data_IF_186695707101
#
_entry.id   IF_186695707101
#
_cell.length_a   1.000
_cell.length_b   1.000
_cell.length_c   1.000
_cell.angle_alpha   90.00
_cell.angle_beta   90.00
_cell.angle_gamma   90.00
#
_symmetry.space_group_name_H-M   'P 1'
#
loop_
_entity.id
_entity.type
_entity.pdbx_description
1 polymer ?
#
# COMPACT_ATOMS: atom_id res chain seq x y z
N UNK A 1 60.63 -14.52 -38.49
CA UNK A 1 59.82 -13.81 -38.26
C UNK A 1 58.07 -13.90 -39.04
N UNK A 2 58.44 -14.17 -40.41
CA UNK A 2 56.95 -14.04 -41.33
C UNK A 2 55.87 -15.70 -40.72
N UNK A 3 56.13 -16.40 -40.13
CA UNK A 3 55.57 -17.86 -39.56
C UNK A 3 54.55 -17.77 -38.28
N UNK A 4 55.02 -16.51 -37.14
CA UNK A 4 54.41 -15.93 -35.53
C UNK A 4 52.99 -15.24 -36.32
N UNK A 5 53.56 -14.13 -37.26
CA UNK A 5 52.35 -13.23 -37.38
C UNK A 5 51.08 -13.89 -37.15
N UNK A 6 51.24 -14.48 -38.44
CA UNK A 6 49.62 -15.27 -38.29
C UNK A 6 48.55 -15.77 -37.43
N UNK A 7 49.71 -16.63 -36.43
CA UNK A 7 49.47 -16.98 -35.24
C UNK A 7 49.17 -16.37 -34.07
N UNK A 8 49.30 -15.44 -33.90
CA UNK A 8 49.53 -13.71 -33.32
C UNK A 8 48.25 -13.63 -33.32
N UNK A 9 47.35 -13.05 -34.69
CA UNK A 9 46.38 -12.37 -35.44
C UNK A 9 45.33 -12.95 -35.35
N UNK A 10 45.47 -14.69 -35.23
CA UNK A 10 44.33 -15.87 -34.93
C UNK A 10 44.01 -15.67 -33.65
N UNK A 11 44.85 -15.93 -32.89
CA UNK A 11 44.73 -15.80 -30.61
C UNK A 11 44.47 -14.31 -30.76
N UNK A 12 44.68 -13.07 -31.34
CA UNK A 12 43.89 -12.09 -31.13
C UNK A 12 42.27 -12.02 -31.79
N UNK A 13 42.18 -12.64 -32.75
CA UNK A 13 40.74 -12.77 -32.83
C UNK A 13 40.23 -13.73 -32.15
N UNK A 14 40.74 -14.71 -31.86
CA UNK A 14 39.73 -15.65 -30.93
C UNK A 14 39.66 -15.15 -29.46
N UNK A 15 40.62 -14.21 -28.86
CA UNK A 15 40.32 -12.82 -27.79
C UNK A 15 39.11 -12.46 -27.74
N UNK A 16 39.25 -12.01 -29.10
CA UNK A 16 38.36 -10.22 -29.49
C UNK A 16 37.05 -11.26 -30.15
N UNK A 17 36.59 -12.39 -30.47
CA UNK A 17 35.54 -12.80 -30.45
C UNK A 17 34.85 -13.10 -29.30
N UNK A 18 35.72 -14.18 -28.34
CA UNK A 18 35.72 -14.79 -26.80
C UNK A 18 35.06 -13.70 -26.41
N UNK A 19 36.13 -12.81 -25.98
CA UNK A 19 35.47 -11.55 -25.02
C UNK A 19 34.41 -10.60 -25.77
N UNK A 20 34.38 -10.68 -27.05
CA UNK A 20 32.91 -9.99 -27.22
C UNK A 20 31.46 -10.61 -26.74
N UNK A 21 31.38 -11.85 -26.72
CA UNK A 21 30.44 -12.83 -26.69
C UNK A 21 30.66 -13.19 -24.93
N UNK A 22 31.62 -13.05 -24.30
CA UNK A 22 31.24 -12.83 -22.78
C UNK A 22 30.78 -11.65 -22.07
N UNK A 23 31.70 -10.70 -22.82
CA UNK A 23 30.90 -9.04 -22.68
C UNK A 23 29.78 -9.16 -22.68
N UNK A 24 28.84 -9.55 -24.12
CA UNK A 24 27.48 -9.22 -24.68
C UNK A 24 26.54 -10.30 -23.15
N UNK A 25 27.42 -11.34 -22.91
CA UNK A 25 26.48 -12.14 -22.16
C UNK A 25 26.24 -11.75 -20.52
N UNK A 26 27.35 -11.01 -20.23
CA UNK A 26 27.99 -10.32 -19.04
C UNK A 26 26.95 -9.07 -18.68
N UNK A 27 27.39 -8.55 -20.19
CA UNK A 27 25.96 -6.81 -20.41
C UNK A 27 24.66 -7.14 -20.34
N UNK A 28 24.61 -8.08 -20.86
CA UNK A 28 22.83 -9.18 -20.59
C UNK A 28 22.74 -9.89 -19.44
N UNK A 29 23.16 -10.03 -18.79
CA UNK A 29 22.63 -10.59 -17.33
C UNK A 29 22.87 -8.91 -16.42
N UNK A 30 23.49 -8.29 -16.31
CA UNK A 30 23.14 -7.43 -15.96
C UNK A 30 21.74 -6.00 -16.39
N UNK A 31 21.64 -5.86 -17.64
CA UNK A 31 20.46 -5.29 -17.85
C UNK A 31 19.64 -5.29 -17.15
N UNK A 32 18.46 -3.84 -16.63
CA UNK A 32 17.73 -3.88 -16.00
C UNK A 32 16.49 -4.58 -16.95
N UNK A 33 15.69 -5.24 -16.10
CA UNK A 33 14.32 -5.43 -16.97
C UNK A 33 13.56 -4.47 -16.82
N UNK A 34 12.70 -3.92 -17.77
CA UNK A 34 11.60 -3.16 -18.12
C UNK A 34 10.15 -3.57 -18.31
N UNK A 35 10.19 -4.95 -17.36
CA UNK A 35 8.93 -5.47 -17.58
C UNK A 35 8.05 -4.83 -16.44
N UNK A 36 6.82 -4.19 -16.61
CA UNK A 36 6.11 -3.55 -15.59
C UNK A 36 4.80 -5.09 -15.00
N UNK A 37 4.69 -5.11 -13.76
CA UNK A 37 4.34 -5.87 -12.74
C UNK A 37 2.83 -5.59 -12.80
N UNK A 38 1.82 -6.56 -13.52
CA UNK A 38 0.43 -6.79 -13.57
C UNK A 38 0.11 -6.63 -11.85
N UNK A 39 0.15 -5.55 -11.34
CA UNK A 39 -0.25 -5.11 -9.82
C UNK A 39 -1.63 -5.68 -9.42
N UNK A 40 -2.82 -5.41 -10.28
CA UNK A 40 -4.09 -5.84 -10.44
C UNK A 40 -4.28 -7.59 -10.20
N UNK A 41 -3.56 -8.34 -11.35
CA UNK A 41 -3.34 -9.62 -11.47
C UNK A 41 -2.74 -10.23 -10.11
N UNK A 42 -1.77 -9.62 -10.02
CA UNK A 42 -1.19 -10.15 -8.74
C UNK A 42 -1.69 -10.46 -7.24
N UNK A 43 -2.53 -9.12 -7.22
CA UNK A 43 -3.04 -8.74 -6.20
C UNK A 43 -4.91 -9.54 -5.73
N UNK A 44 -4.83 -9.95 -7.34
CA UNK A 44 -6.33 -10.55 -7.66
C UNK A 44 -7.22 -9.33 -7.45
N UNK A 45 -7.63 -8.60 -7.73
CA UNK A 45 -8.12 -7.81 -7.83
C UNK A 45 -9.60 -7.50 -9.04
N UNK A 46 -10.83 -7.57 -8.46
CA UNK A 46 -11.91 -7.21 -9.12
C UNK A 46 -11.97 -5.97 -10.09
N UNK A 47 -12.90 -5.60 -10.55
CA UNK A 47 -12.75 -4.33 -11.31
C UNK A 47 -13.31 -3.21 -10.28
N UNK A 48 -13.91 -3.66 -9.30
CA UNK A 48 -14.04 -2.54 -8.10
C UNK A 48 -13.69 -2.66 -6.17
N UNK A 49 -12.31 -3.25 -6.89
CA UNK A 49 -11.85 -4.32 -5.40
C UNK A 49 -10.02 -3.64 -5.37
N UNK A 50 -9.90 -2.70 -4.58
CA UNK A 50 -8.69 -1.68 -4.15
C UNK A 50 -8.04 -2.90 -3.11
N UNK A 51 -6.84 -2.69 -3.38
CA UNK A 51 -5.50 -3.45 -2.87
C UNK A 51 -5.33 -2.37 -1.40
N UNK A 52 -5.15 -2.88 -0.24
CA UNK A 52 -4.80 -2.44 1.07
C UNK A 52 -3.37 -2.38 0.92
N UNK A 53 -3.34 -0.59 1.25
CA UNK A 53 -1.82 -0.56 2.25
C UNK A 53 -2.18 -0.01 3.72
N UNK A 54 -1.64 -0.40 4.70
CA UNK A 54 -2.17 0.14 6.23
C UNK A 54 -0.64 0.15 6.53
N UNK A 55 -0.23 1.37 7.36
CA UNK A 55 0.85 1.56 7.59
C UNK A 55 2.22 1.19 7.16
N UNK A 56 2.09 1.19 5.80
CA UNK A 56 3.45 0.84 5.12
C UNK A 56 3.24 -0.40 4.65
N UNK A 57 1.94 -1.26 5.01
CA UNK A 57 2.34 -2.62 4.84
C UNK A 57 1.33 -3.24 3.91
N UNK A 58 1.39 -4.13 2.88
CA UNK A 58 0.25 -4.37 1.79
C UNK A 58 -0.73 -5.36 2.58
N UNK A 59 -1.94 -5.56 2.68
CA UNK A 59 -2.54 -6.44 3.07
C UNK A 59 -2.93 -7.62 1.89
N UNK A 60 -2.42 -8.82 2.01
CA UNK A 60 -2.47 -9.65 0.55
C UNK A 60 -4.36 -10.00 0.82
N UNK A 61 -4.88 -10.32 1.97
CA UNK A 61 -6.01 -11.00 1.99
C UNK A 61 -7.49 -10.21 2.32
N UNK A 62 -7.00 -8.24 2.96
CA UNK A 62 -7.88 -7.61 2.83
C UNK A 62 -8.29 -6.98 2.00
N UNK A 63 -9.25 -6.70 1.43
CA UNK A 63 -9.93 -5.83 0.24
C UNK A 63 -10.58 -4.46 0.24
N UNK A 64 -10.36 -3.36 -0.04
CA UNK A 64 -11.87 -2.29 0.37
C UNK A 64 -12.41 -2.64 -1.15
N UNK A 65 -13.39 -2.05 -1.14
CA UNK A 65 -14.68 -1.97 -2.89
C UNK A 65 -15.19 -0.90 -2.75
N UNK A 66 -14.80 -0.15 -3.87
CA UNK A 66 -15.97 0.30 -4.18
C UNK A 66 -17.14 0.70 -4.64
N UNK A 67 -18.28 1.40 -3.73
CA UNK A 67 -19.52 0.99 -4.29
C UNK A 67 -20.49 2.51 -4.25
N UNK A 68 -20.93 2.61 -5.13
CA UNK A 68 -21.89 4.15 -5.50
C UNK A 68 -20.48 5.31 -5.73
N UNK A 69 -19.45 4.98 -5.86
CA UNK A 69 -18.60 6.12 -6.16
C UNK A 69 -17.45 6.37 -4.34
N UNK A 70 -17.95 5.29 -3.29
CA UNK A 70 -17.43 5.73 -2.29
C UNK A 70 -16.14 4.21 -1.91
N UNK A 71 -15.60 4.50 -1.16
CA UNK A 71 -14.48 3.46 -0.51
C UNK A 71 -15.33 2.81 1.04
N UNK A 72 -15.26 1.59 0.82
CA UNK A 72 -15.53 0.44 2.38
C UNK A 72 -14.59 -0.42 2.18
N UNK A 73 -14.35 -0.81 3.43
CA UNK A 73 -13.47 -1.61 4.05
C UNK A 73 -13.82 -2.77 4.41
N UNK A 74 -13.74 -4.12 4.51
CA UNK A 74 -13.81 -5.37 4.74
C UNK A 74 -14.56 -5.08 6.19
N UNK A 75 -15.44 -5.59 6.78
CA UNK A 75 -16.03 -5.69 8.59
C UNK A 75 -14.81 -6.06 8.94
N UNK A 76 -14.05 -7.26 8.99
CA UNK A 76 -13.25 -7.74 9.43
C UNK A 76 -11.65 -6.61 9.97
N UNK A 77 -11.58 -5.72 8.47
CA UNK A 77 -10.28 -5.12 8.87
C UNK A 77 -10.70 -4.22 9.89
N UNK A 78 -12.14 -3.30 9.68
CA UNK A 78 -12.31 -2.46 10.71
C UNK A 78 -12.10 -2.90 12.00
N UNK A 79 -13.21 -4.34 12.40
CA UNK A 79 -13.03 -4.35 13.58
C UNK A 79 -11.99 -5.20 14.53
N UNK A 80 -10.89 -5.66 13.87
CA UNK A 80 -9.89 -6.75 14.33
C UNK A 80 -8.89 -5.63 14.44
N UNK A 81 -8.78 -4.91 13.41
CA UNK A 81 -7.31 -4.18 12.97
C UNK A 81 -7.35 -2.98 13.35
N UNK A 82 -8.55 -1.99 12.99
CA UNK A 82 -8.69 -0.95 13.23
C UNK A 82 -8.80 -0.08 14.45
N UNK A 83 -9.58 -0.68 14.71
CA UNK A 83 -10.51 0.30 15.75
C UNK A 83 -11.38 -0.90 16.47
N UNK A 84 -11.38 -1.70 17.83
CA UNK A 84 -11.68 -2.34 18.54
C UNK A 84 -13.44 -1.66 18.78
N UNK A 85 -13.32 -0.12 19.00
CA UNK A 85 -14.56 0.03 19.32
C UNK A 85 -15.82 -0.48 18.78
N UNK A 86 -15.53 -0.32 17.12
CA UNK A 86 -16.67 -1.09 16.33
C UNK A 86 -16.57 -2.55 16.45
N UNK A 87 -17.70 -3.00 16.29
CA UNK A 87 -18.05 -4.77 17.11
C UNK A 87 -18.71 -5.32 15.98
N UNK A 88 -18.95 -6.20 15.08
CA UNK A 88 -19.84 -6.57 14.10
C UNK A 88 -20.66 -7.78 14.95
N UNK A 89 -21.97 -7.97 15.14
CA UNK A 89 -22.65 -8.69 15.93
C UNK A 89 -23.64 -9.51 14.86
N UNK A 90 -22.76 -11.05 14.72
CA UNK A 90 -23.33 -11.80 13.37
C UNK A 90 -24.62 -12.56 13.49
N UNK A 91 -24.95 -12.76 15.18
CA UNK A 91 -26.58 -12.98 14.74
C UNK A 91 -27.33 -12.06 15.20
N UNK A 92 -27.41 -10.92 15.10
CA UNK A 92 -28.42 -9.66 14.93
C UNK A 92 -27.87 -8.86 13.34
N UNK A 93 -26.70 -9.46 13.09
CA UNK A 93 -26.26 -8.51 11.51
C UNK A 93 -26.10 -7.16 12.05
N UNK A 94 -25.64 -6.76 12.55
CA UNK A 94 -25.49 -5.28 12.61
C UNK A 94 -23.84 -4.97 13.08
N UNK A 95 -23.71 -3.79 12.79
CA UNK A 95 -22.39 -2.96 13.01
C UNK A 95 -22.59 -2.24 14.23
N UNK A 96 -22.15 -2.50 15.50
CA UNK A 96 -22.20 -1.96 16.79
C UNK A 96 -20.68 -1.09 17.05
N UNK A 97 -21.23 0.70 16.77
CA UNK A 97 -20.00 1.36 17.61
C UNK A 97 -20.32 2.17 18.50
N UNK A 98 -19.41 1.68 19.19
CA UNK A 98 -19.28 2.40 20.99
C UNK A 98 -18.67 3.77 21.56
N UNK A 99 -18.97 4.52 21.68
CA UNK A 99 -18.48 5.54 22.88
C UNK A 99 -18.57 6.17 24.12
N UNK A 100 -18.21 6.53 24.83
CA UNK A 100 -18.03 6.68 26.43
C UNK A 100 -20.02 6.03 26.56
N UNK A 101 -20.31 7.59 25.84
CA UNK A 101 -22.07 8.02 26.23
C UNK A 101 -23.31 7.33 25.46
N UNK A 102 -22.51 6.74 24.14
CA UNK A 102 -23.57 6.31 22.66
C UNK A 102 -23.50 4.94 22.80
N UNK A 103 -24.11 4.06 21.72
CA UNK A 103 -24.05 3.41 21.05
C UNK A 103 -24.26 3.29 19.74
N UNK A 104 -24.00 3.27 18.65
CA UNK A 104 -24.76 3.39 17.16
C UNK A 104 -24.75 2.17 16.77
N UNK A 105 -26.52 1.53 16.18
CA UNK A 105 -26.21 0.28 16.09
C UNK A 105 -26.76 0.80 14.36
N UNK A 106 -26.39 0.14 13.77
CA UNK A 106 -25.87 0.22 11.94
C UNK A 106 -26.43 -1.29 11.27
N UNK A 107 -27.44 -0.72 10.51
CA UNK A 107 -28.29 -1.99 9.96
C UNK A 107 -27.52 -2.24 8.50
N UNK A 108 -27.37 -3.27 7.90
CA UNK A 108 -26.25 -3.36 6.35
C UNK A 108 -27.42 -2.88 5.57
N UNK A 109 -26.96 -2.11 4.53
CA UNK A 109 -27.80 -1.54 3.66
C UNK A 109 -28.96 -0.41 3.63
N UNK A 110 -29.10 0.41 5.24
CA UNK A 110 -30.42 0.85 5.40
C UNK A 110 -28.90 2.05 5.84
N UNK A 111 -29.93 3.38 5.52
CA UNK A 111 -29.18 4.89 5.64
C UNK A 111 -29.53 5.44 7.00
N UNK A 112 -30.91 4.99 7.67
CA UNK A 112 -30.53 5.28 8.81
C UNK A 112 -30.02 4.69 10.09
N UNK A 113 -29.60 5.27 11.02
CA UNK A 113 -29.15 4.04 11.64
C UNK A 113 -29.20 4.51 13.20
N UNK A 114 -29.79 3.71 14.40
CA UNK A 114 -30.21 4.23 15.56
C UNK A 114 -28.83 4.46 17.03
N UNK A 115 -29.03 5.71 17.50
CA UNK A 115 -28.28 6.11 18.26
C UNK A 115 -28.46 5.77 20.02
N UNK A 116 -28.30 5.04 20.59
CA UNK A 116 -28.89 4.99 22.11
C UNK A 116 -27.71 5.28 22.90
N UNK A 117 -28.32 6.44 23.79
CA UNK A 117 -27.66 6.85 25.14
C UNK A 117 -28.73 6.17 26.34
N UNK A 118 -27.82 6.48 27.23
CA UNK A 118 -28.91 6.42 28.37
C UNK A 118 -29.64 7.09 29.02
N UNK A 119 -30.44 7.88 28.10
CA UNK A 119 -31.43 8.81 28.28
C UNK A 119 -32.89 8.03 27.39
N UNK A 120 -31.96 7.39 26.19
CA UNK A 120 -33.17 6.85 25.35
C UNK A 120 -32.33 6.33 24.17
N UNK A 121 -33.08 6.69 22.78
CA UNK A 121 -32.74 6.36 21.71
C UNK A 121 -33.10 7.23 20.74
N UNK A 122 -32.57 7.25 20.14
CA UNK A 122 -33.02 8.57 18.17
C UNK A 122 -32.45 7.98 16.90
N UNK A 123 -32.76 7.92 15.52
CA UNK A 123 -32.68 7.58 14.64
C UNK A 123 -31.32 8.72 14.29
N UNK A 124 -30.43 8.43 13.40
CA UNK A 124 -29.22 9.42 12.67
C UNK A 124 -28.95 8.84 11.57
N UNK A 125 -28.37 9.86 10.40
CA UNK A 125 -28.34 9.72 9.14
C UNK A 125 -27.17 10.35 8.30
N UNK A 126 -26.11 9.70 8.18
CA UNK A 126 -25.04 10.27 7.31
C UNK A 126 -24.80 10.49 5.77
N UNK A 127 -26.35 10.94 5.58
CA UNK A 127 -26.58 10.73 4.02
C UNK A 127 -26.13 10.03 3.35
N UNK A 128 -25.16 8.62 3.56
CA UNK A 128 -25.36 7.12 3.13
C UNK A 128 -25.05 6.47 3.67
N UNK A 129 -25.46 4.93 3.38
CA UNK A 129 -24.99 3.98 4.27
C UNK A 129 -24.14 3.69 4.63
N UNK A 130 -23.86 3.30 5.86
CA UNK A 130 -22.62 3.17 6.42
C UNK A 130 -22.24 1.93 6.24
N UNK A 131 -22.93 0.76 6.60
CA UNK A 131 -22.30 -0.68 5.85
C UNK A 131 -23.31 -0.91 5.22
N UNK A 132 -22.38 -1.81 3.82
CA UNK A 132 -22.97 -2.05 2.51
C UNK A 132 -22.42 -3.60 2.36
N UNK A 133 -23.28 -4.76 2.04
CA UNK A 133 -23.20 -5.65 1.53
C UNK A 133 -22.77 -6.09 -0.13
N UNK A 134 -21.84 -6.48 0.07
CA UNK A 134 -21.27 -6.89 -1.28
C UNK A 134 -20.48 -8.00 -1.34
N UNK A 135 -20.94 -8.95 -2.29
CA UNK A 135 -20.25 -10.16 -2.62
C UNK A 135 -20.94 -11.11 -1.22
N UNK A 136 -21.79 -10.97 -1.04
CA UNK A 136 -22.34 -11.98 0.66
C UNK A 136 -21.19 -11.80 1.64
N UNK A 137 -20.42 -10.41 1.51
CA UNK A 137 -19.92 -10.12 2.34
C UNK A 137 -20.12 -8.24 3.31
N UNK A 138 -19.59 -7.99 4.48
CA UNK A 138 -20.30 -7.03 5.02
C UNK A 138 -18.57 -5.86 4.48
N UNK A 139 -19.01 -4.54 4.08
CA UNK A 139 -17.99 -3.78 4.50
C UNK A 139 -18.52 -2.46 4.84
N UNK A 140 -17.79 -1.88 5.82
CA UNK A 140 -18.05 -0.35 6.18
C UNK A 140 -17.36 0.90 5.56
N UNK A 141 -17.62 2.23 5.57
CA UNK A 141 -17.36 3.23 4.48
C UNK A 141 -16.25 3.56 5.24
N UNK A 142 -15.35 3.92 4.21
CA UNK A 142 -13.82 4.02 5.04
C UNK A 142 -14.22 5.91 5.73
N UNK A 143 -15.05 6.47 5.41
CA UNK A 143 -15.12 8.03 5.32
C UNK A 143 -15.81 7.31 7.11
N UNK A 144 -16.88 6.91 7.37
CA UNK A 144 -17.21 6.75 8.47
C UNK A 144 -16.20 6.09 9.57
N UNK A 145 -15.25 5.25 9.27
CA UNK A 145 -13.89 5.13 10.23
C UNK A 145 -13.86 5.96 10.47
N UNK A 146 -12.77 6.44 9.44
CA UNK A 146 -11.79 7.69 9.43
C UNK A 146 -12.72 8.53 10.66
N UNK A 147 -14.33 9.04 10.16
CA UNK A 147 -14.80 10.10 11.26
C UNK A 147 -14.52 9.27 12.78
N UNK A 148 -14.43 8.45 13.31
CA UNK A 148 -14.33 7.71 14.45
C UNK A 148 -13.04 6.86 15.20
N UNK A 149 -12.28 7.28 14.18
CA UNK A 149 -10.77 7.24 14.07
C UNK A 149 -9.27 7.86 13.81
N UNK A 150 -8.56 7.93 14.75
CA UNK A 150 -7.06 8.54 14.15
C UNK A 150 -6.82 7.99 12.98
N UNK A 151 -7.31 7.86 11.86
CA UNK A 151 -6.72 7.40 10.80
C UNK A 151 -7.22 8.43 9.58
N UNK A 152 -6.23 7.82 8.51
CA UNK A 152 -6.47 8.74 7.04
C UNK A 152 -6.15 7.86 6.49
N UNK A 153 -6.43 8.23 4.91
CA UNK A 153 -6.79 7.34 3.76
C UNK A 153 -6.71 8.30 2.55
N UNK A 154 -6.36 7.60 1.06
CA UNK A 154 -5.98 7.73 0.22
C UNK A 154 -6.33 6.88 -1.01
N UNK A 155 -7.20 6.97 -2.39
CA UNK A 155 -7.12 6.40 -2.98
C UNK A 155 -6.48 6.12 -4.38
N UNK A 156 -6.04 5.67 -4.87
CA UNK A 156 -5.09 5.91 -6.17
C UNK A 156 -6.15 5.13 -6.96
N UNK A 157 -5.96 5.13 -7.89
CA UNK A 157 -6.17 4.29 -9.64
C UNK A 157 -5.50 3.79 -10.44
N UNK A 158 -5.79 2.63 -11.22
CA UNK A 158 -4.78 2.21 -11.82
C UNK A 158 -3.06 1.57 -11.41
N UNK A 159 -3.10 0.77 -11.07
CA UNK A 159 -4.55 0.15 -10.22
C UNK A 159 -4.76 0.38 -9.28
N UNK A 160 -6.45 -0.01 -9.51
CA UNK A 160 -6.91 0.76 -7.40
C UNK A 160 -6.04 0.08 -6.47
N UNK A 161 -5.94 0.80 -5.63
CA UNK A 161 -5.10 0.88 -4.17
C UNK A 161 -5.68 2.43 -3.08
N UNK A 162 -5.99 1.75 -1.87
CA UNK A 162 -6.40 2.58 -0.96
C UNK A 162 -4.79 2.56 0.21
N UNK A 163 -4.40 3.57 0.12
CA UNK A 163 -3.20 3.75 1.31
C UNK A 163 -4.30 4.21 2.57
N UNK A 164 -3.64 3.86 3.38
CA UNK A 164 -4.00 4.23 5.06
C UNK A 164 -3.40 4.06 5.72
N UNK A 165 -3.20 5.43 7.02
CA UNK A 165 -2.45 5.50 8.50
C UNK A 165 -3.31 5.62 9.39
N UNK A 166 -2.97 4.91 10.49
CA UNK A 166 -3.41 4.97 11.65
C UNK A 166 -2.28 4.73 12.83
N UNK A 167 -0.91 4.91 12.25
CA UNK A 167 -0.05 5.02 13.09
C UNK A 167 0.83 6.34 12.96
N UNK A 168 1.32 6.95 13.78
CA UNK A 168 1.64 8.40 13.51
C UNK A 168 3.57 8.68 14.10
N UNK A 169 4.08 7.57 14.44
CA UNK A 169 5.47 7.35 14.93
C UNK A 169 6.45 7.82 14.03
N UNK A 170 7.37 7.94 14.35
CA UNK A 170 8.89 8.79 13.57
C UNK A 170 8.83 7.30 12.55
N UNK A 171 9.67 7.57 11.32
CA UNK A 171 9.05 7.38 9.92
C UNK A 171 10.78 7.96 9.59
N UNK A 172 11.72 6.57 9.00
CA UNK A 172 12.75 6.62 8.26
C UNK A 172 12.43 7.75 6.83
N UNK A 173 12.62 7.95 6.34
CA UNK A 173 12.58 8.91 4.90
C UNK A 173 13.72 8.93 4.08
N UNK A 174 13.62 8.17 3.22
CA UNK A 174 14.93 8.27 2.03
C UNK A 174 14.20 9.73 0.83
N UNK A 175 15.07 10.10 -0.07
CA UNK A 175 14.52 10.74 -1.07
C UNK A 175 15.54 10.48 -2.46
N UNK A 176 15.10 10.26 -3.68
CA UNK A 176 15.42 9.81 -4.62
C UNK A 176 16.51 10.54 -5.30
N UNK A 177 17.43 10.49 -5.83
CA UNK A 177 18.80 11.72 -6.71
C UNK A 177 18.71 11.57 -8.00
N UNK A 178 17.71 10.35 -8.25
CA UNK A 178 17.50 10.76 -9.43
C UNK A 178 16.30 9.70 -9.99
N UNK A 179 15.37 9.83 -11.12
CA UNK A 179 14.70 8.71 -11.53
C UNK A 179 15.14 7.27 -11.47
N UNK A 180 14.60 6.48 -10.84
CA UNK A 180 14.52 4.89 -11.12
C UNK A 180 13.10 4.24 -11.10
N UNK A 181 13.62 2.69 -11.11
CA UNK A 181 12.22 1.99 -10.87
C UNK A 181 12.25 1.43 -9.59
N UNK A 182 10.96 1.17 -8.89
CA UNK A 182 10.59 0.93 -8.27
C UNK A 182 10.10 -0.86 -8.45
N UNK A 183 10.77 -1.69 -7.63
CA UNK A 183 11.12 -3.13 -7.94
C UNK A 183 10.07 -4.17 -7.05
N UNK A 184 9.45 -4.91 -7.57
CA UNK A 184 8.91 -5.93 -6.86
C UNK A 184 9.49 -6.83 -5.47
N UNK A 185 11.10 -6.73 -6.40
CA UNK A 185 11.97 -7.31 -5.22
C UNK A 185 13.16 -6.95 -5.52
N UNK A 186 13.93 -6.97 -4.53
CA UNK A 186 15.65 -6.63 -4.66
C UNK A 186 16.75 -6.83 -6.26
N UNK A 187 16.79 -6.53 -6.82
CA UNK A 187 17.03 -6.78 -8.39
C UNK A 187 16.91 -6.32 -9.64
N UNK A 188 18.23 -6.07 -10.22
CA UNK A 188 17.90 -5.38 -11.73
C UNK A 188 16.26 -6.42 -12.45
N UNK A 189 16.41 -7.34 -12.36
CA UNK A 189 15.44 -8.57 -13.53
C UNK A 189 14.58 -8.60 -13.17
N UNK A 190 14.07 -7.90 -11.19
CA UNK A 190 13.06 -8.16 -11.12
C UNK A 190 11.77 -7.10 -11.99
N UNK A 191 10.30 -7.31 -11.74
CA UNK A 191 9.79 -6.82 -12.30
C UNK A 191 9.46 -5.29 -11.86
N UNK A 192 9.01 -4.38 -12.60
CA UNK A 192 8.88 -3.00 -11.70
C UNK A 192 7.43 -3.22 -11.67
N UNK A 193 7.22 -2.30 -10.15
CA UNK A 193 5.52 -1.98 -9.99
C UNK A 193 5.65 -0.70 -10.42
N UNK A 194 6.64 0.46 -10.68
CA UNK A 194 6.39 2.13 -11.27
C UNK A 194 7.55 2.19 -11.38
N UNK A 195 7.66 3.65 -12.03
CA UNK A 195 8.82 4.64 -12.22
C UNK A 195 8.56 5.54 -10.81
N UNK A 196 9.37 5.91 -10.38
CA UNK A 196 9.90 7.30 -9.26
C UNK A 196 10.57 8.04 -9.68
N UNK A 197 10.58 9.52 -9.54
CA UNK A 197 10.75 10.48 -10.40
C UNK A 197 11.87 10.91 -9.32
N UNK A 198 13.19 11.32 -9.69
CA UNK A 198 14.01 12.25 -8.69
C UNK A 198 13.31 13.34 -7.76
N UNK A 199 13.67 13.37 -6.52
CA UNK A 199 13.42 14.25 -5.37
C UNK A 199 12.18 13.52 -4.98
N UNK A 200 11.38 12.37 -5.40
CA UNK A 200 10.38 11.69 -4.82
C UNK A 200 11.06 11.33 -3.18
N UNK A 201 9.72 11.03 -2.16
CA UNK A 201 10.57 10.91 -0.52
C UNK A 201 9.69 9.46 -0.90
N UNK A 202 10.02 8.72 0.06
CA UNK A 202 9.37 7.50 0.58
C UNK A 202 10.25 7.04 1.81
N UNK A 203 9.09 6.29 2.49
CA UNK A 203 9.08 5.46 3.88
C UNK A 203 10.47 4.30 3.67
N UNK A 204 11.55 4.53 4.25
CA UNK A 204 12.15 3.21 4.43
C UNK A 204 11.84 2.46 5.15
N UNK A 205 11.41 0.75 4.75
CA UNK A 205 11.42 0.22 5.94
C UNK A 205 12.46 -0.48 5.90
N UNK A 206 13.43 -1.26 5.03
CA UNK A 206 14.80 -1.73 5.70
C UNK A 206 15.90 -1.48 4.48
N UNK A 207 16.44 -1.36 4.97
CA UNK A 207 17.94 -1.01 4.53
C UNK A 207 18.65 -2.50 4.29
N UNK A 208 19.84 -2.75 2.87
CA UNK A 208 20.87 -3.93 2.78
C UNK A 208 21.61 -3.13 1.94
N UNK A 209 22.73 -4.08 1.56
CA UNK A 209 23.96 -4.04 0.86
C UNK A 209 23.82 -2.82 -0.33
N UNK A 210 23.03 -3.43 -1.27
CA UNK A 210 22.76 -2.76 -2.64
C UNK A 210 20.94 -2.35 -2.89
N UNK A 211 20.15 -2.57 -2.08
CA UNK A 211 18.75 -2.41 -2.13
C UNK A 211 18.04 -2.13 -1.12
N UNK A 212 17.18 -1.07 -1.24
CA UNK A 212 16.26 -0.73 0.10
C UNK A 212 14.64 -1.11 -0.30
N UNK A 213 14.31 -1.58 0.80
CA UNK A 213 13.02 -1.90 0.50
C UNK A 213 12.19 -0.36 1.48
N UNK A 214 11.21 0.48 0.46
CA UNK A 214 11.09 1.17 0.60
C UNK A 214 8.44 0.91 0.41
N UNK A 215 8.56 2.06 0.89
CA UNK A 215 6.92 2.75 1.12
C UNK A 215 6.63 3.39 0.18
N UNK A 216 5.72 3.56 -1.11
CA UNK A 216 5.68 4.68 -1.61
C UNK A 216 4.94 5.57 -1.27
N UNK A 217 4.42 6.95 -1.40
CA UNK A 217 3.19 7.57 -1.14
C UNK A 217 2.22 6.55 -1.54
N UNK A 218 2.02 6.46 -2.54
CA UNK A 218 0.75 5.99 -3.45
C UNK A 218 0.39 4.45 -3.19
N UNK A 219 1.12 4.11 -2.10
CA UNK A 219 0.76 2.86 -1.47
C UNK A 219 1.70 1.25 -2.44
N UNK A 220 2.75 1.72 -3.04
CA UNK A 220 3.21 0.46 -3.77
C UNK A 220 4.34 0.42 -2.16
N UNK A 221 4.80 -1.11 -2.22
CA UNK A 221 6.00 -1.30 -0.74
C UNK A 221 6.79 -2.22 -2.19
N UNK A 222 8.04 -1.92 -1.98
CA UNK A 222 8.92 -2.44 -2.92
C UNK A 222 10.50 -2.30 -3.01
N UNK A 223 11.48 -2.20 -3.85
CA UNK A 223 12.46 -2.14 -3.46
C UNK A 223 13.07 -1.03 -4.69
N UNK A 224 14.48 0.09 -4.26
CA UNK A 224 14.71 0.65 -4.83
C UNK A 224 16.46 0.65 -4.64
N UNK A 225 17.16 0.57 -6.13
CA UNK A 225 18.70 0.11 -6.06
C UNK A 225 19.19 1.74 -4.71
N UNK A 226 20.06 1.32 -3.84
CA UNK A 226 21.00 2.23 -3.01
C UNK A 226 21.40 3.21 -3.42
N UNK A 227 22.17 3.33 -4.71
CA UNK A 227 23.01 4.42 -5.60
C UNK A 227 21.82 5.34 -5.85
N UNK A 228 20.50 5.28 -6.13
CA UNK A 228 19.54 5.65 -6.18
C UNK A 228 18.77 7.07 -5.08
N UNK A 229 19.06 6.98 -4.00
CA UNK A 229 18.67 6.97 -2.70
C UNK A 229 19.46 8.37 -2.00
N UNK A 230 19.25 9.17 -1.18
CA UNK A 230 20.37 9.96 0.04
C UNK A 230 20.23 9.48 1.20
N UNK A 231 20.86 9.48 1.65
CA UNK A 231 20.96 9.33 3.51
C UNK A 231 19.43 9.32 3.83
N UNK A 232 18.86 8.44 4.83
CA UNK A 232 17.79 8.61 5.26
C UNK A 232 17.78 9.51 6.52
N UNK A 233 16.56 10.63 6.56
CA UNK A 233 16.09 11.24 7.30
C UNK A 233 15.16 11.14 8.02
N UNK A 234 14.91 10.93 9.67
CA UNK A 234 13.65 11.14 10.36
C UNK A 234 12.61 12.03 10.43
N UNK A 235 11.66 11.73 10.08
CA UNK A 235 9.99 12.83 9.74
C UNK A 235 9.08 11.97 10.81
N UNK A 236 8.57 13.08 11.54
CA UNK A 236 6.99 12.08 11.98
C UNK A 236 6.21 12.83 11.52
N UNK A 237 5.16 11.83 10.96
CA UNK A 237 4.12 12.08 9.92
C UNK A 237 2.95 12.99 10.81
N UNK A 238 2.30 14.07 10.57
CA UNK A 238 1.28 14.86 10.94
C UNK A 238 -0.02 13.89 11.44
N UNK A 239 -0.04 13.30 12.44
CA UNK A 239 -1.26 12.74 12.75
C UNK A 239 -2.65 14.08 12.21
N UNK A 240 -3.69 13.66 11.89
CA UNK A 240 -5.01 14.11 11.07
C UNK A 240 -5.45 14.65 12.99
N UNK A 241 -6.04 15.28 13.10
CA UNK A 241 -7.31 16.08 14.00
C UNK A 241 -8.19 15.10 14.24
N UNK A 242 -8.31 14.86 15.90
CA UNK A 242 -9.26 13.77 16.11
C UNK A 242 -9.44 14.06 17.38
N UNK A 243 -10.38 14.16 17.84
CA UNK A 243 -11.21 14.68 19.22
C UNK A 243 -11.86 13.23 19.50
N UNK A 244 -10.58 12.44 20.65
CA UNK A 244 -10.98 11.19 20.98
C UNK A 244 -11.99 11.62 22.45
N UNK A 245 -13.38 10.35 22.21
CA UNK A 245 -13.96 10.34 23.01
C UNK A 245 -13.87 10.53 24.58
N UNK A 246 -13.59 11.75 25.87
CA UNK A 246 -13.39 11.26 26.82
C UNK A 246 -14.23 10.63 27.63
N UNK A 247 -13.34 9.66 28.20
CA UNK A 247 -14.08 8.81 29.54
C UNK A 247 -14.13 9.69 30.61
N UNK A 248 -15.17 9.99 30.78
CA UNK A 248 -15.31 10.90 32.11
C UNK A 248 -15.97 9.56 33.16
N UNK A 249 -14.59 9.76 34.26
CA UNK A 249 -14.35 9.23 35.49
C UNK A 249 -15.43 9.01 36.40
#
# INVERSE_FOLDING_TARGET
MKRVLPIIIVILLIIGVGGGVVWSILAGRYKPTEEVMDYAAEMGLSENEYAITLNQEVLKEDRAVAIDGRVYLSMDLVTETINSRFYWDDNEKLLLFTTPTEVMMITPDQQEYTVKTWNGSSDADEGYMIVRTYNDSYYVAADYVKAHTQMDYAEYTEPNRVVMATKWAEQQIVTLKKDTAVRYKGGVKSEVLRQATKGEKMVLLEAYDDWSNVATEDGYVGWVSNKTLYDAETETPEAPAFDEPEYTS
#
